data_IF_737234146683
#
_entry.id   IF_737234146683
#
_cell.length_a   1.000
_cell.length_b   1.000
_cell.length_c   1.000
_cell.angle_alpha   90.00
_cell.angle_beta   90.00
_cell.angle_gamma   90.00
#
_symmetry.space_group_name_H-M   'P 1'
#
loop_
_entity.id
_entity.type
_entity.pdbx_description
1 polymer ?
#
# COMPACT_ATOMS: atom_id res chain seq x y z
N UNK A 1 -14.94 34.90 20.14
CA UNK A 1 -15.24 33.95 18.81
C UNK A 1 -15.03 34.22 17.26
N UNK A 2 -14.60 35.19 16.77
CA UNK A 2 -15.25 35.46 15.47
C UNK A 2 -15.14 34.58 14.12
N UNK A 3 -16.71 33.87 13.59
CA UNK A 3 -16.72 33.35 12.88
C UNK A 3 -16.71 34.03 11.79
N UNK A 4 -15.48 34.06 10.78
CA UNK A 4 -15.61 34.78 9.77
C UNK A 4 -16.37 33.54 8.54
N UNK A 5 -17.98 34.99 8.23
CA UNK A 5 -18.43 33.88 7.36
C UNK A 5 -17.78 34.13 6.17
N UNK A 6 -18.47 32.77 5.39
CA UNK A 6 -17.87 32.49 3.80
C UNK A 6 -17.86 33.56 2.63
N UNK A 7 -16.71 33.56 1.99
CA UNK A 7 -17.20 34.66 1.47
C UNK A 7 -17.75 34.11 0.26
N UNK A 8 -18.77 34.95 -0.98
CA UNK A 8 -19.19 34.35 -1.82
C UNK A 8 -18.20 33.46 -3.33
N UNK A 9 -16.98 33.79 -2.76
CA UNK A 9 -16.33 33.23 -3.74
C UNK A 9 -16.15 31.75 -2.93
N UNK A 10 -16.10 31.54 -1.70
CA UNK A 10 -16.12 30.36 -1.58
C UNK A 10 -17.16 29.16 -1.48
N UNK A 11 -18.25 30.27 -1.30
CA UNK A 11 -19.38 29.24 -1.81
C UNK A 11 -19.77 28.92 -3.01
N UNK A 12 -19.48 29.65 -3.59
CA UNK A 12 -18.92 29.31 -5.41
C UNK A 12 -18.36 28.24 -5.83
N UNK A 13 -17.29 27.96 -5.47
CA UNK A 13 -16.21 27.24 -5.03
C UNK A 13 -16.84 25.87 -5.00
N UNK A 14 -17.54 25.81 -3.59
CA UNK A 14 -18.03 24.95 -3.06
C UNK A 14 -19.11 24.35 -3.64
N UNK A 15 -19.67 25.37 -4.03
CA UNK A 15 -21.04 24.88 -5.09
C UNK A 15 -20.33 23.97 -6.26
N UNK A 16 -19.36 24.59 -7.38
CA UNK A 16 -18.86 24.06 -8.14
C UNK A 16 -18.17 22.42 -7.97
N UNK A 17 -17.47 22.59 -7.03
CA UNK A 17 -16.75 21.48 -6.91
C UNK A 17 -18.04 20.15 -6.33
N UNK A 18 -18.85 20.69 -5.77
CA UNK A 18 -20.19 19.52 -5.69
C UNK A 18 -21.01 19.17 -6.61
N UNK A 19 -21.09 20.53 -8.40
CA UNK A 19 -21.49 20.00 -9.23
C UNK A 19 -20.47 19.12 -9.68
N UNK A 20 -19.16 19.13 -9.71
CA UNK A 20 -18.42 18.41 -10.34
C UNK A 20 -18.60 16.83 -9.74
N UNK A 21 -18.82 16.51 -8.54
CA UNK A 21 -19.48 15.09 -8.38
C UNK A 21 -20.14 14.70 -9.02
N UNK A 22 -21.55 15.49 -9.53
CA UNK A 22 -22.75 14.34 -10.52
C UNK A 22 -22.04 13.87 -11.23
N UNK A 23 -20.77 14.11 -11.90
CA UNK A 23 -20.14 12.94 -13.44
C UNK A 23 -19.06 12.72 -13.19
N UNK A 24 -18.88 12.55 -11.75
CA UNK A 24 -17.80 11.15 -11.29
C UNK A 24 -17.93 9.86 -11.96
N UNK A 25 -18.18 9.52 -13.04
CA UNK A 25 -18.29 8.22 -13.43
C UNK A 25 -16.92 7.60 -12.75
N UNK A 26 -17.17 6.90 -11.32
CA UNK A 26 -16.15 5.57 -10.68
C UNK A 26 -15.72 5.03 -11.69
N UNK A 27 -13.89 4.86 -11.91
CA UNK A 27 -13.42 4.18 -12.87
C UNK A 27 -13.74 2.84 -11.61
N UNK A 28 -14.85 2.11 -12.70
CA UNK A 28 -14.73 0.79 -12.44
C UNK A 28 -13.59 0.01 -13.08
N UNK A 29 -12.27 -0.15 -12.50
CA UNK A 29 -11.16 -1.31 -12.46
C UNK A 29 -12.07 -2.74 -13.59
N UNK A 30 -11.84 -2.72 -14.45
CA UNK A 30 -12.16 -3.44 -15.44
C UNK A 30 -11.41 -4.82 -14.64
N UNK A 31 -11.97 -5.34 -13.80
CA UNK A 31 -11.52 -6.26 -12.64
C UNK A 31 -12.52 -7.81 -12.92
N UNK A 32 -11.93 -8.59 -13.76
CA UNK A 32 -12.83 -9.62 -13.46
C UNK A 32 -13.61 -9.85 -14.62
N UNK A 33 -13.36 -10.22 -15.87
CA UNK A 33 -14.43 -10.67 -16.85
C UNK A 33 -14.51 -12.16 -16.78
N UNK A 34 -14.55 -12.42 -15.31
CA UNK A 34 -15.14 -14.01 -15.00
C UNK A 34 -16.43 -14.31 -16.21
N UNK A 35 -16.43 -15.79 -16.91
CA UNK A 35 -17.86 -15.79 -17.64
C UNK A 35 -18.57 -15.63 -16.64
N UNK A 36 -20.03 -15.63 -17.22
CA UNK A 36 -20.95 -14.95 -16.75
C UNK A 36 -21.46 -16.86 -16.19
N UNK A 37 -21.14 -18.05 -17.02
CA UNK A 37 -21.20 -19.33 -16.16
C UNK A 37 -20.69 -20.04 -15.04
N UNK A 38 -19.82 -19.30 -14.63
CA UNK A 38 -19.14 -19.64 -13.52
C UNK A 38 -19.87 -19.96 -11.87
N UNK A 39 -19.92 -20.74 -10.91
CA UNK A 39 -20.40 -20.77 -10.36
C UNK A 39 -19.46 -20.37 -9.37
N UNK A 40 -19.78 -19.35 -8.16
CA UNK A 40 -19.33 -19.01 -7.26
C UNK A 40 -19.47 -19.99 -5.53
N UNK A 41 -18.41 -19.80 -4.75
CA UNK A 41 -18.88 -20.87 -3.17
C UNK A 41 -17.72 -19.68 -2.63
N UNK A 42 -18.33 -19.63 -1.13
CA UNK A 42 -17.35 -19.17 -0.29
C UNK A 42 -16.65 -19.75 0.43
N UNK A 43 -16.08 -19.59 1.53
CA UNK A 43 -15.54 -19.57 2.64
C UNK A 43 -15.94 -18.61 3.75
N UNK A 44 -16.32 -18.77 4.79
CA UNK A 44 -16.65 -17.89 5.95
C UNK A 44 -15.59 -18.27 7.41
N UNK A 45 -14.86 -17.13 7.71
CA UNK A 45 -14.12 -17.25 8.99
C UNK A 45 -14.86 -15.93 9.38
N UNK A 46 -13.88 -15.46 10.61
CA UNK A 46 -14.14 -14.54 11.80
C UNK A 46 -13.79 -13.31 11.11
N UNK A 47 -13.20 -13.21 10.33
CA UNK A 47 -12.00 -11.90 9.68
C UNK A 47 -12.23 -12.03 8.09
N UNK A 48 -12.60 -13.09 7.32
CA UNK A 48 -12.84 -12.77 6.03
C UNK A 48 -14.28 -13.68 5.24
N UNK A 49 -14.38 -13.15 4.14
CA UNK A 49 -14.82 -13.85 3.13
C UNK A 49 -14.90 -14.09 2.08
N UNK A 50 -13.88 -15.27 1.90
CA UNK A 50 -13.38 -15.98 0.52
C UNK A 50 -14.46 -16.46 -0.58
N UNK A 51 -14.23 -15.90 -1.75
CA UNK A 51 -15.16 -16.30 -2.97
C UNK A 51 -14.11 -16.31 -3.88
N UNK A 52 -14.96 -17.75 -4.46
CA UNK A 52 -14.14 -18.40 -5.09
C UNK A 52 -14.54 -18.47 -6.41
N UNK A 53 -13.98 -19.73 -7.44
CA UNK A 53 -15.29 -20.42 -8.10
C UNK A 53 -14.93 -21.75 -8.13
N UNK A 54 -16.42 -22.35 -8.80
CA UNK A 54 -16.42 -23.79 -8.30
C UNK A 54 -15.01 -24.85 -8.60
N UNK A 55 -14.64 -25.76 -8.17
CA UNK A 55 -13.63 -26.36 -8.01
C UNK A 55 -12.31 -25.47 -8.09
N UNK A 56 -12.45 -24.64 -7.31
CA UNK A 56 -10.97 -24.00 -6.66
C UNK A 56 -10.93 -23.69 -4.97
N UNK A 57 -11.57 -24.94 -4.56
CA UNK A 57 -11.93 -25.38 -2.78
C UNK A 57 -10.68 -25.21 -2.48
N UNK A 58 -9.66 -26.68 -2.82
CA UNK A 58 -8.77 -26.30 -2.05
C UNK A 58 -7.11 -25.22 -1.95
N UNK A 59 -7.19 -24.41 -2.79
CA UNK A 59 -6.66 -23.22 -2.88
C UNK A 59 -7.28 -22.35 -2.30
N UNK A 60 -8.32 -22.07 -2.29
CA UNK A 60 -8.79 -21.24 -1.78
C UNK A 60 -8.95 -21.09 -0.31
N UNK A 61 -8.79 -22.75 0.69
CA UNK A 61 -8.84 -22.99 1.74
C UNK A 61 -7.65 -22.50 2.50
N UNK A 62 -6.24 -22.96 1.57
CA UNK A 62 -4.97 -22.62 1.29
C UNK A 62 -5.02 -21.16 1.52
N UNK A 63 -5.43 -20.34 0.54
CA UNK A 63 -5.13 -18.64 0.88
C UNK A 63 -5.96 -18.34 2.16
N UNK A 64 -7.72 -18.79 2.36
CA UNK A 64 -7.90 -18.35 3.86
C UNK A 64 -7.15 -18.69 5.21
N UNK A 65 -6.42 -19.79 4.76
CA UNK A 65 -5.70 -20.16 6.19
C UNK A 65 -4.29 -19.11 6.11
N UNK A 66 -3.76 -19.13 5.38
CA UNK A 66 -2.46 -18.27 5.57
C UNK A 66 -3.35 -16.38 5.46
N UNK A 67 -4.43 -16.20 5.11
CA UNK A 67 -4.90 -14.77 5.65
C UNK A 67 -5.15 -14.76 7.03
N UNK A 68 -6.05 -15.57 7.69
CA UNK A 68 -6.35 -15.73 9.41
C UNK A 68 -4.87 -15.83 9.65
N UNK A 69 -3.67 -16.45 9.35
CA UNK A 69 -2.44 -16.73 10.25
C UNK A 69 -1.95 -15.46 9.99
N UNK A 70 -2.28 -14.42 9.10
CA UNK A 70 -1.50 -13.09 8.68
C UNK A 70 -2.42 -11.64 9.73
N UNK A 71 -3.58 -12.46 9.66
CA UNK A 71 -4.33 -11.36 10.39
C UNK A 71 -3.53 -10.58 11.63
N UNK A 72 -3.49 -11.53 12.52
CA UNK A 72 -2.68 -10.70 13.81
C UNK A 72 -1.15 -10.46 13.53
N UNK A 73 -0.89 -10.38 13.16
CA UNK A 73 1.14 -10.10 12.78
C UNK A 73 1.43 -8.94 11.63
N UNK A 74 0.35 -9.00 10.48
CA UNK A 74 0.48 -8.12 9.31
C UNK A 74 -0.06 -6.54 10.04
N UNK A 75 -1.40 -6.50 11.23
CA UNK A 75 -1.26 -5.22 11.91
C UNK A 75 -0.62 -4.96 13.03
N UNK A 76 0.02 -5.44 13.51
CA UNK A 76 1.37 -5.14 14.32
C UNK A 76 1.92 -3.48 14.67
N UNK A 77 2.76 -3.82 13.53
CA UNK A 77 3.72 -2.91 12.95
C UNK A 77 2.65 -1.12 12.75
N UNK A 78 1.53 -1.17 12.92
CA UNK A 78 0.55 0.06 12.09
C UNK A 78 -0.58 0.12 13.62
N UNK A 79 -0.41 -0.76 14.91
CA UNK A 79 -1.59 -1.08 15.92
C UNK A 79 -2.98 -0.96 15.29
N UNK A 80 -3.08 -1.87 14.31
CA UNK A 80 -3.96 -1.95 13.77
C UNK A 80 -4.77 -3.55 13.54
N UNK A 81 -6.27 -3.64 13.80
CA UNK A 81 -6.90 -4.92 13.61
C UNK A 81 -7.82 -4.10 12.30
N UNK A 82 -8.15 -4.29 11.21
CA UNK A 82 -9.22 -4.73 9.84
C UNK A 82 -10.23 -4.83 10.30
N UNK A 83 -11.35 -4.80 9.93
CA UNK A 83 -12.81 -5.37 10.25
C UNK A 83 -12.81 -6.15 8.92
N UNK A 84 -13.62 -6.97 9.03
CA UNK A 84 -14.30 -7.80 8.25
C UNK A 84 -14.11 -7.86 6.83
N UNK A 85 -13.53 -8.68 6.06
CA UNK A 85 -13.17 -8.30 4.46
C UNK A 85 -13.69 -9.18 3.76
N UNK A 86 -14.33 -8.70 2.85
CA UNK A 86 -14.59 -9.94 1.15
C UNK A 86 -12.88 -10.24 0.48
N UNK A 87 -12.55 -11.09 0.13
CA UNK A 87 -11.49 -11.31 -0.60
C UNK A 87 -12.18 -12.58 -2.08
N UNK A 88 -12.00 -12.02 -3.61
CA UNK A 88 -12.37 -12.74 -4.58
C UNK A 88 -11.17 -13.67 -5.08
N UNK A 89 -11.46 -14.20 -5.42
CA UNK A 89 -10.00 -14.78 -6.37
C UNK A 89 -10.85 -15.77 -7.36
N UNK A 90 -9.97 -14.87 -8.35
CA UNK A 90 -10.18 -15.53 -10.08
C UNK A 90 -9.22 -16.26 -10.47
N UNK A 91 -9.75 -17.23 -10.95
CA UNK A 91 -9.28 -18.28 -12.13
C UNK A 91 -9.35 -18.25 -13.13
N UNK A 92 -10.15 -17.79 -13.80
CA UNK A 92 -10.41 -17.56 -15.64
C UNK A 92 -9.81 -15.99 -16.22
N UNK A 93 -8.38 -16.33 -16.26
CA UNK A 93 -7.96 -14.96 -16.45
C UNK A 93 -6.45 -15.52 -17.30
N UNK A 94 -6.03 -14.35 -17.34
CA UNK A 94 -4.40 -14.40 -17.83
C UNK A 94 -3.99 -13.33 -16.78
N UNK A 95 -4.41 -12.23 -16.09
CA UNK A 95 -3.46 -11.33 -15.25
C UNK A 95 -3.03 -12.03 -14.40
N UNK A 96 -1.98 -11.63 -13.75
CA UNK A 96 -1.49 -12.23 -12.51
C UNK A 96 -1.21 -10.41 -12.07
N UNK A 97 -1.99 -10.68 -11.12
CA UNK A 97 -2.30 -9.06 -10.44
C UNK A 97 -2.98 -9.55 -8.86
N UNK A 98 -2.63 -8.41 -7.96
CA UNK A 98 -3.80 -8.50 -6.61
C UNK A 98 -3.87 -6.85 -6.42
N UNK A 99 -5.02 -6.57 -6.05
CA UNK A 99 -5.90 -5.21 -5.29
C UNK A 99 -6.55 -5.20 -4.18
N UNK A 100 -6.52 -4.21 -3.43
CA UNK A 100 -7.57 -3.37 -2.84
C UNK A 100 -8.21 -2.54 -3.24
N UNK A 101 -9.82 -3.16 -3.42
CA UNK A 101 -10.67 -1.52 -3.88
C UNK A 101 -10.71 -1.13 -2.07
N UNK A 102 -10.70 0.13 -2.42
CA UNK A 102 -11.22 1.04 -0.83
C UNK A 102 -12.60 1.69 -0.70
N UNK A 103 -13.32 1.26 -2.22
CA UNK A 103 -14.60 1.68 -2.14
C UNK A 103 -15.48 0.79 -3.57
N UNK A 104 -16.57 -0.02 -3.35
CA UNK A 104 -16.63 -1.21 -2.15
C UNK A 104 -15.32 -1.64 -1.96
N UNK A 105 -15.12 -1.81 -0.15
CA UNK A 105 -13.70 -2.26 0.22
C UNK A 105 -14.10 -4.02 -0.10
N UNK A 106 -12.66 -4.68 -0.45
CA UNK A 106 -12.88 -5.73 -0.81
C UNK A 106 -11.41 -5.99 -1.68
N UNK A 107 -11.01 -7.09 -1.39
CA UNK A 107 -9.82 -7.98 -2.55
C UNK A 107 -10.41 -8.54 -3.41
N UNK A 108 -8.99 -8.09 -4.05
CA UNK A 108 -9.31 -9.45 -5.68
C UNK A 108 -7.77 -9.77 -5.72
N UNK A 109 -7.60 -11.34 -5.97
CA UNK A 109 -6.55 -11.98 -6.42
C UNK A 109 -6.85 -12.58 -7.40
N UNK A 110 -6.21 -12.44 -8.81
CA UNK A 110 -5.61 -13.53 -9.36
C UNK A 110 -4.90 -14.43 -9.74
N UNK A 111 -5.19 -15.52 -9.89
CA UNK A 111 -4.59 -16.87 -9.25
C UNK A 111 -3.25 -17.08 -10.31
N UNK A 112 -3.34 -16.51 -11.55
CA UNK A 112 -2.06 -16.99 -12.41
C UNK A 112 -1.12 -16.15 -11.71
N UNK A 113 0.46 -16.56 -11.65
CA UNK A 113 1.37 -16.40 -11.02
C UNK A 113 2.01 -15.60 -12.41
N UNK A 114 3.01 -14.21 -11.79
CA UNK A 114 3.75 -13.95 -12.59
C UNK A 114 4.24 -14.70 -13.64
N UNK A 115 5.42 -14.04 -14.89
CA UNK A 115 6.18 -14.75 -15.63
C UNK A 115 8.02 -15.12 -15.07
N UNK A 116 8.09 -13.78 -14.26
CA UNK A 116 9.48 -13.77 -12.88
C UNK A 116 8.94 -14.28 -11.77
N UNK A 117 8.82 -15.52 -11.65
CA UNK A 117 7.87 -16.48 -10.78
C UNK A 117 9.53 -16.17 -9.42
N UNK A 118 8.72 -15.29 -8.47
CA UNK A 118 9.48 -15.81 -6.95
C UNK A 118 9.32 -17.38 -6.45
N UNK A 119 10.17 -17.79 -5.93
CA UNK A 119 10.44 -19.26 -5.46
C UNK A 119 9.26 -19.32 -3.94
N UNK A 120 8.10 -18.60 -4.19
CA UNK A 120 7.53 -18.61 -3.12
C UNK A 120 5.41 -19.21 -4.01
N UNK A 121 4.76 -19.61 -2.97
CA UNK A 121 3.61 -19.86 -3.61
C UNK A 121 2.86 -18.83 -3.85
N UNK A 122 2.96 -18.27 -5.07
CA UNK A 122 2.15 -16.95 -5.62
C UNK A 122 0.90 -16.50 -4.53
N UNK A 123 -0.05 -17.27 -4.55
CA UNK A 123 -1.17 -17.04 -4.07
C UNK A 123 -0.90 -16.48 -2.22
N UNK A 124 0.27 -17.21 -1.69
CA UNK A 124 0.76 -16.55 -0.42
C UNK A 124 1.22 -15.51 -0.18
N UNK A 125 1.93 -15.19 -1.13
CA UNK A 125 2.66 -13.81 -1.16
C UNK A 125 1.82 -12.59 -1.54
N UNK A 126 0.96 -12.85 -2.46
CA UNK A 126 0.09 -12.05 -3.11
C UNK A 126 -1.24 -11.60 -1.88
N UNK A 127 -1.33 -12.75 -1.17
CA UNK A 127 -2.71 -12.64 -0.09
C UNK A 127 -2.27 -11.86 0.72
N UNK A 128 -0.61 -11.96 1.55
CA UNK A 128 -0.16 -11.52 2.49
C UNK A 128 0.06 -9.52 2.32
N UNK A 129 0.55 -9.48 0.62
CA UNK A 129 1.11 -8.54 0.30
C UNK A 129 -0.71 -7.58 -0.07
N UNK A 130 -1.78 -8.24 -0.53
CA UNK A 130 -2.87 -7.75 -0.41
C UNK A 130 -3.37 -7.27 0.88
N UNK A 131 -3.38 -8.06 2.09
CA UNK A 131 -3.71 -7.86 3.74
C UNK A 131 -3.10 -6.81 4.10
N UNK A 132 -1.73 -6.66 3.71
CA UNK A 132 -1.14 -5.08 4.52
C UNK A 132 -1.95 -4.16 3.83
N UNK A 133 -2.27 -3.78 2.61
CA UNK A 133 -2.98 -2.48 1.87
C UNK A 133 -4.44 -2.83 2.45
N UNK A 134 -5.25 -3.99 2.96
CA UNK A 134 -6.25 -3.74 3.89
C UNK A 134 -6.14 -2.90 5.20
N UNK A 135 -4.87 -3.42 6.04
CA UNK A 135 -4.66 -2.65 7.07
C UNK A 135 -4.68 -1.40 6.93
N UNK A 136 -3.60 -1.13 6.08
CA UNK A 136 -3.34 0.55 5.26
C UNK A 136 -4.87 1.22 5.43
N UNK A 137 -5.75 0.57 4.81
CA UNK A 137 -6.39 1.57 4.76
C UNK A 137 -7.95 1.72 5.46
N UNK A 138 -8.11 0.87 5.96
CA UNK A 138 -8.97 0.31 6.88
C UNK A 138 -8.48 1.43 8.28
N UNK A 139 -6.90 1.28 8.96
CA UNK A 139 -6.31 2.13 9.57
C UNK A 139 -6.84 4.04 9.63
N UNK A 140 -6.90 4.46 8.17
CA UNK A 140 -7.58 5.41 8.06
C UNK A 140 -8.77 5.93 8.28
N UNK A 141 -9.91 4.67 8.38
CA UNK A 141 -11.15 4.78 9.21
C UNK A 141 -11.29 5.64 10.70
N UNK A 142 -10.71 6.45 10.91
CA UNK A 142 -10.41 7.27 12.14
C UNK A 142 -10.58 8.89 12.28
N UNK A 143 -10.75 9.21 13.20
CA UNK A 143 -11.05 11.05 13.57
C UNK A 143 -11.98 11.33 12.90
N UNK A 144 -11.89 12.55 11.80
CA UNK A 144 -12.23 12.90 11.03
C UNK A 144 -12.92 11.92 9.62
N UNK A 145 -11.86 11.14 9.10
CA UNK A 145 -12.09 10.28 7.83
C UNK A 145 -13.65 9.26 8.55
N UNK A 146 -13.12 8.72 9.33
CA UNK A 146 -14.72 8.31 10.51
C UNK A 146 -15.69 9.18 10.21
N UNK A 147 -16.05 10.54 10.54
CA UNK A 147 -17.06 11.39 10.41
C UNK A 147 -17.88 11.19 8.70
N UNK A 148 -16.63 11.61 8.59
CA UNK A 148 -17.07 11.71 6.79
C UNK A 148 -17.87 10.32 6.35
N UNK A 149 -17.01 9.16 6.25
CA UNK A 149 -17.47 7.70 6.44
C UNK A 149 -19.17 7.71 6.74
N UNK A 150 -19.12 8.26 7.44
CA UNK A 150 -20.85 7.68 8.18
C UNK A 150 -21.68 8.84 7.40
N UNK A 151 -21.17 9.67 6.25
CA UNK A 151 -21.56 10.94 5.69
C UNK A 151 -21.60 10.53 4.07
N UNK A 152 -20.68 9.82 3.77
CA UNK A 152 -20.63 9.59 2.63
C UNK A 152 -20.13 8.38 2.18
N UNK A 153 -20.16 6.89 3.05
CA UNK A 153 -19.72 5.86 2.86
C UNK A 153 -18.09 5.71 2.53
N UNK A 154 -18.05 4.41 2.01
CA UNK A 154 -16.29 4.42 1.85
C UNK A 154 -16.11 5.18 0.78
N UNK A 155 -16.60 5.97 0.38
CA UNK A 155 -15.74 6.77 -0.63
C UNK A 155 -15.02 7.66 -0.12
N UNK A 156 -15.62 8.40 1.18
CA UNK A 156 -14.49 9.35 2.19
C UNK A 156 -13.43 8.33 2.38
N UNK A 157 -13.07 7.18 2.64
CA UNK A 157 -11.77 6.49 3.37
C UNK A 157 -11.56 6.41 2.14
N UNK A 158 -11.56 5.89 0.76
CA UNK A 158 -10.79 5.91 -0.77
C UNK A 158 -10.50 6.86 -1.12
N UNK A 159 -10.92 8.26 -0.44
CA UNK A 159 -10.69 9.75 -0.94
C UNK A 159 -9.36 9.74 -0.13
N UNK A 160 -8.67 9.55 1.28
CA UNK A 160 -8.04 9.73 1.99
C UNK A 160 -6.98 8.92 1.77
N UNK A 161 -7.40 7.61 1.44
CA UNK A 161 -6.10 6.31 1.05
C UNK A 161 -5.67 7.07 -0.26
N UNK A 162 -6.01 8.03 -1.23
CA UNK A 162 -5.47 8.48 -2.04
C UNK A 162 -4.77 9.77 -2.28
N UNK A 163 -4.78 10.05 -1.03
CA UNK A 163 -4.06 11.02 -0.64
C UNK A 163 -2.17 10.59 0.01
N UNK A 164 -2.41 9.08 0.34
CA UNK A 164 -0.89 8.20 0.86
C UNK A 164 0.00 8.18 -0.63
N UNK A 165 0.94 8.19 -0.18
CA UNK A 165 1.95 8.03 -1.80
C UNK A 165 2.18 6.94 -1.89
N UNK A 166 2.10 6.39 -3.41
CA UNK A 166 2.69 5.03 -3.28
C UNK A 166 3.48 4.03 -2.85
N UNK A 167 4.47 5.02 -3.23
CA UNK A 167 6.19 4.36 -2.76
C UNK A 167 5.75 3.59 -1.39
N UNK A 168 5.11 4.64 0.13
CA UNK A 168 4.63 4.42 1.06
C UNK A 168 4.03 3.21 1.10
N UNK A 169 2.62 3.10 0.06
CA UNK A 169 1.89 1.98 0.26
C UNK A 169 2.73 0.53 -0.21
N UNK A 170 3.44 0.68 -1.17
CA UNK A 170 4.03 -0.81 -1.94
C UNK A 170 4.88 -1.10 -1.05
N UNK A 171 5.92 0.04 -0.52
CA UNK A 171 7.14 -0.16 0.00
C UNK A 171 6.84 -0.90 1.21
N UNK A 172 5.92 -0.53 2.21
CA UNK A 172 5.46 -0.93 3.21
C UNK A 172 4.78 -2.74 3.20
N UNK A 173 3.93 -2.70 2.02
CA UNK A 173 3.61 -3.91 1.59
C UNK A 173 4.71 -4.94 1.85
N UNK A 174 5.64 -4.90 1.12
CA UNK A 174 7.05 -5.02 0.72
C UNK A 174 7.67 -6.12 1.89
N UNK A 175 8.10 -4.69 3.26
CA UNK A 175 7.97 -4.99 4.01
C UNK A 175 7.03 -6.23 4.60
N UNK A 176 6.29 -5.69 4.57
CA UNK A 176 4.95 -7.28 5.43
C UNK A 176 5.38 -8.73 4.96
N UNK A 177 5.15 -8.65 3.39
CA UNK A 177 5.41 -9.95 2.61
C UNK A 177 6.85 -10.15 2.75
N UNK A 178 7.79 -9.27 3.10
CA UNK A 178 9.76 -10.02 3.33
C UNK A 178 9.25 -10.39 4.73
N UNK A 179 8.63 -10.12 6.10
CA UNK A 179 8.57 -9.91 7.36
C UNK A 179 7.78 -11.63 7.20
N UNK A 180 6.80 -11.95 6.87
CA UNK A 180 5.90 -12.63 7.19
C UNK A 180 5.89 -13.90 5.98
N UNK A 181 6.28 -14.01 4.65
CA UNK A 181 6.82 -15.31 4.06
C UNK A 181 8.73 -15.32 4.14
N UNK A 182 8.53 -16.80 3.66
CA UNK A 182 10.15 -16.79 3.65
C UNK A 182 10.86 -16.48 2.04
N UNK A 183 10.21 -15.84 1.60
CA UNK A 183 10.74 -15.60 0.21
C UNK A 183 10.47 -13.86 -0.49
N UNK A 184 9.19 -13.70 0.89
CA UNK A 184 9.34 -12.06 0.02
C UNK A 184 10.36 -11.29 -0.76
N UNK A 185 9.63 -10.45 -1.31
CA UNK A 185 10.75 -9.81 -2.18
C UNK A 185 11.56 -8.81 -1.57
N UNK A 186 11.82 -8.30 -0.80
CA UNK A 186 12.71 -7.67 0.06
C UNK A 186 13.90 -8.56 0.25
N UNK A 187 13.53 -9.62 0.62
CA UNK A 187 14.40 -10.62 0.96
C UNK A 187 15.48 -11.16 -0.42
N UNK A 188 15.19 -10.84 -1.65
CA UNK A 188 15.92 -10.87 -2.84
C UNK A 188 16.45 -10.22 -3.36
N UNK A 189 18.24 -10.44 -3.55
CA UNK A 189 19.08 -9.76 -3.86
C UNK A 189 18.78 -8.80 -5.62
N UNK A 190 17.81 -9.29 -5.82
CA UNK A 190 17.71 -8.99 -7.35
C UNK A 190 16.75 -7.31 -7.33
N UNK A 191 15.87 -7.73 -6.14
CA UNK A 191 15.06 -6.52 -6.07
C UNK A 191 15.36 -5.08 -5.57
N UNK A 192 16.29 -5.30 -5.02
CA UNK A 192 17.18 -3.71 -4.42
C UNK A 192 18.16 -3.67 -5.75
N UNK A 193 18.50 -4.71 -6.57
CA UNK A 193 19.70 -4.23 -7.75
C UNK A 193 20.04 -2.83 -8.17
N UNK A 194 18.78 -2.35 -8.29
CA UNK A 194 19.34 -1.13 -9.23
C UNK A 194 19.94 -0.01 -8.24
N UNK A 195 19.09 -0.01 -7.27
CA UNK A 195 19.61 1.27 -6.11
C UNK A 195 21.05 0.58 -5.65
N UNK A 196 21.48 -0.43 -5.38
CA UNK A 196 22.65 -1.48 -5.02
C UNK A 196 23.82 -0.75 -5.97
N UNK A 197 23.65 -1.68 -7.23
CA UNK A 197 24.17 -1.22 -8.11
C UNK A 197 24.65 0.49 -8.69
N UNK A 198 23.97 1.20 -8.48
CA UNK A 198 24.17 2.82 -8.62
C UNK A 198 24.74 3.09 -7.53
N UNK A 199 24.94 2.64 -6.62
CA UNK A 199 25.69 3.12 -5.22
C UNK A 199 27.08 2.35 -5.02
N UNK A 200 26.66 0.51 -5.67
CA UNK A 200 28.36 0.05 -5.52
C UNK A 200 29.42 1.28 -6.45
N UNK A 201 29.04 1.44 -7.64
CA UNK A 201 29.57 2.21 -8.63
C UNK A 201 29.81 3.65 -8.58
N UNK A 202 29.28 4.20 -7.59
CA UNK A 202 29.21 5.60 -7.09
C UNK A 202 28.67 6.49 -8.08
N UNK A 203 27.40 5.78 -8.94
CA UNK A 203 26.95 6.47 -9.74
C UNK A 203 26.09 7.31 -8.96
N UNK A 204 26.09 8.93 -9.31
CA UNK A 204 25.39 9.80 -8.56
C UNK A 204 23.48 9.05 -8.76
N UNK A 205 23.16 8.80 -7.64
CA UNK A 205 21.58 9.19 -7.30
C UNK A 205 20.71 10.33 -8.03
N UNK A 206 19.76 9.49 -8.59
CA UNK A 206 18.27 10.79 -9.45
C UNK A 206 17.83 11.58 -8.11
N UNK A 207 17.62 12.65 -8.51
CA UNK A 207 16.63 13.59 -7.44
C UNK A 207 15.53 12.22 -7.06
N UNK A 208 14.55 12.76 -5.86
CA UNK A 208 13.82 12.26 -5.33
C UNK A 208 12.33 12.00 -6.22
N UNK A 209 12.39 13.56 -7.23
CA UNK A 209 11.31 13.40 -7.69
C UNK A 209 11.44 12.63 -9.35
N UNK A 210 12.46 12.45 -9.66
CA UNK A 210 12.87 11.51 -10.68
C UNK A 210 12.61 10.06 -10.27
N UNK A 211 13.37 9.49 -9.24
CA UNK A 211 12.89 8.00 -8.67
C UNK A 211 11.80 7.90 -8.06
N UNK A 212 10.65 9.01 -8.07
CA UNK A 212 9.06 9.06 -7.88
C UNK A 212 8.81 8.16 -9.02
N UNK A 213 8.58 9.32 -9.78
CA UNK A 213 8.10 9.29 -11.33
C UNK A 213 8.73 8.30 -12.52
N UNK A 214 9.77 8.24 -12.36
CA UNK A 214 10.39 7.25 -13.17
C UNK A 214 10.83 7.78 -14.13
N UNK A 215 11.92 7.34 -15.19
CA UNK A 215 12.19 7.73 -16.54
C UNK A 215 12.09 6.69 -17.63
N UNK A 216 11.78 7.63 -19.09
CA UNK A 216 11.78 6.47 -20.05
C UNK A 216 13.29 6.04 -20.64
N UNK A 217 14.29 7.25 -20.29
CA UNK A 217 15.33 6.96 -20.70
C UNK A 217 16.38 6.44 -20.21
N UNK A 218 16.31 6.80 -18.55
CA UNK A 218 17.13 6.20 -17.33
C UNK A 218 16.90 4.90 -16.21
N UNK A 219 17.49 3.92 -16.25
CA UNK A 219 16.70 2.93 -15.36
C UNK A 219 16.32 3.16 -14.14
N UNK A 220 15.61 3.62 -13.21
CA UNK A 220 15.05 4.15 -12.28
C UNK A 220 14.45 2.92 -11.23
N UNK A 221 14.31 2.72 -10.32
CA UNK A 221 13.48 1.34 -9.33
C UNK A 221 12.29 1.75 -9.69
N UNK A 222 11.76 1.23 -9.05
CA UNK A 222 10.04 1.08 -9.31
C UNK A 222 9.75 1.62 -7.64
N UNK A 223 8.34 2.08 -7.57
CA UNK A 223 8.26 2.44 -6.23
C UNK A 223 7.88 1.54 -5.31
N UNK A 224 7.79 -0.04 -5.49
CA UNK A 224 8.04 -1.28 -4.13
C UNK A 224 9.82 -1.54 -4.20
N UNK A 225 10.59 -1.01 -4.92
CA UNK A 225 12.07 -0.78 -4.46
C UNK A 225 12.00 0.51 -3.88
N UNK A 226 12.14 1.51 -4.47
CA UNK A 226 12.39 3.10 -3.51
C UNK A 226 11.65 2.71 -1.97
N UNK A 227 9.81 2.47 -2.24
CA UNK A 227 8.99 2.52 -0.86
C UNK A 227 9.82 1.35 0.17
N UNK A 228 10.17 0.31 -0.28
CA UNK A 228 10.79 -0.58 0.74
C UNK A 228 11.72 -0.13 1.05
N UNK A 229 12.95 0.51 0.55
CA UNK A 229 14.07 1.43 0.95
C UNK A 229 13.98 2.11 2.35
N UNK A 230 12.88 3.19 1.64
CA UNK A 230 12.36 4.68 2.74
C UNK A 230 11.55 4.24 3.93
N UNK A 231 10.48 3.06 3.91
CA UNK A 231 10.25 2.68 4.82
C UNK A 231 10.72 1.96 5.69
N UNK A 232 11.33 1.04 5.51
CA UNK A 232 12.94 0.23 6.28
C UNK A 232 13.54 1.52 6.75
N UNK A 233 14.01 2.29 6.03
CA UNK A 233 14.77 3.31 6.63
C UNK A 233 14.42 4.07 7.79
N UNK A 234 13.19 4.53 7.48
CA UNK A 234 11.98 5.36 8.27
C UNK A 234 12.03 4.43 9.27
N UNK A 235 12.09 3.20 9.46
CA UNK A 235 10.93 2.11 10.71
C UNK A 235 13.00 2.10 11.70
N UNK A 236 13.68 1.55 11.05
CA UNK A 236 14.98 1.61 11.30
C UNK A 236 15.73 3.04 12.35
N UNK A 237 15.50 4.06 11.99
CA UNK A 237 16.22 5.47 12.31
C UNK A 237 14.99 6.14 13.43
N UNK A 238 13.48 5.84 13.37
CA UNK A 238 12.46 6.58 13.82
C UNK A 238 11.97 5.83 14.87
N UNK A 239 12.54 4.54 14.60
CA UNK A 239 11.41 3.37 15.45
C UNK A 239 10.12 3.05 14.70
N UNK A 240 10.08 1.98 15.25
CA UNK A 240 8.52 0.80 14.81
C UNK A 240 6.99 1.75 14.64
N UNK A 241 6.93 2.65 15.63
CA UNK A 241 5.82 3.63 15.23
C UNK A 241 5.58 4.47 14.34
N UNK A 242 7.04 5.04 13.96
CA UNK A 242 6.66 5.95 12.93
C UNK A 242 5.26 5.72 12.02
N UNK A 243 5.36 4.87 11.15
CA UNK A 243 4.55 4.85 10.20
C UNK A 243 3.36 5.00 10.56
N UNK A 244 3.00 4.17 11.86
CA UNK A 244 1.58 3.96 12.73
C UNK A 244 1.26 5.58 13.34
N UNK A 245 2.00 6.43 13.57
CA UNK A 245 2.16 7.69 13.55
C UNK A 245 1.89 8.58 12.51
N UNK A 246 1.91 8.34 11.18
CA UNK A 246 1.94 9.06 10.21
C UNK A 246 0.63 8.79 9.58
N UNK A 247 0.21 7.76 9.89
CA UNK A 247 -1.35 7.25 9.04
C UNK A 247 -2.17 7.38 10.54
N UNK A 248 -2.11 7.63 11.53
CA UNK A 248 -3.23 8.32 12.51
C UNK A 248 -2.63 9.81 12.11
N UNK A 249 -2.24 10.46 11.73
CA UNK A 249 -2.21 11.90 11.28
C UNK A 249 -3.11 12.21 10.08
N UNK A 250 -2.93 11.50 9.19
CA UNK A 250 -3.76 11.39 7.96
C UNK A 250 -5.40 11.25 8.14
N UNK A 251 -5.28 9.82 8.60
CA UNK A 251 -6.90 9.91 9.20
C UNK A 251 -7.77 10.81 9.64
N UNK A 252 -6.76 10.99 10.81
CA UNK A 252 -7.48 12.33 11.69
C UNK A 252 -7.42 13.61 11.30
N UNK A 253 -6.74 13.76 10.31
CA UNK A 253 -6.61 15.61 9.75
C UNK A 253 -6.71 15.28 8.20
N UNK A 254 -7.87 14.61 7.49
CA UNK A 254 -7.78 14.19 5.91
C UNK A 254 -7.81 15.82 5.30
N UNK A 255 -8.53 17.31 5.99
CA UNK A 255 -8.24 18.38 5.35
C UNK A 255 -7.31 19.02 4.95
N UNK A 256 -6.11 18.45 5.61
CA UNK A 256 -4.93 18.68 5.74
C UNK A 256 -4.34 18.84 3.95
N UNK A 257 -3.76 19.54 2.94
CA UNK A 257 -3.47 19.42 1.89
C UNK A 257 -2.09 18.19 2.08
N UNK A 258 -1.63 17.42 1.72
CA UNK A 258 -0.44 16.77 2.27
C UNK A 258 -0.55 16.07 3.37
N UNK A 259 -1.29 15.76 3.89
CA UNK A 259 -1.59 15.51 5.47
C UNK A 259 -0.51 14.43 5.74
N UNK A 260 0.09 13.06 4.80
CA UNK A 260 1.30 12.29 4.54
C UNK A 260 2.69 13.25 4.99
N UNK A 261 2.80 14.17 3.83
CA UNK A 261 4.32 14.91 4.52
C UNK A 261 4.59 15.48 5.22
N UNK A 262 3.17 16.62 6.26
CA UNK A 262 2.47 16.91 7.57
C UNK A 262 3.11 15.89 8.69
N UNK A 263 2.44 14.55 8.41
CA UNK A 263 2.64 13.60 9.55
C UNK A 263 4.25 13.03 9.74
N UNK A 264 4.55 13.26 8.21
CA UNK A 264 6.04 12.48 8.14
C UNK A 264 6.46 13.43 9.05
N UNK A 265 6.80 14.53 8.35
CA UNK A 265 7.69 15.81 9.27
C UNK A 265 7.73 15.69 11.08
N UNK A 266 6.70 15.78 11.21
CA UNK A 266 5.75 15.97 12.75
C UNK A 266 6.69 14.61 13.45
N UNK A 267 7.04 13.32 13.13
CA UNK A 267 7.21 12.49 13.43
C UNK A 267 9.00 11.81 13.30
N UNK A 268 9.61 12.58 12.42
CA UNK A 268 10.60 12.43 11.78
C UNK A 268 11.69 13.38 11.89
N UNK A 269 10.85 14.71 11.55
CA UNK A 269 11.62 16.13 11.16
C UNK A 269 11.76 16.45 9.80
N UNK A 270 11.75 14.90 8.61
CA UNK A 270 11.81 15.20 7.51
C UNK A 270 10.62 15.53 6.50
N UNK A 271 11.10 16.05 5.42
CA UNK A 271 9.97 15.11 4.33
C UNK A 271 10.61 14.17 3.29
N UNK A 272 9.64 13.61 2.62
CA UNK A 272 9.99 12.63 1.98
C UNK A 272 11.27 12.48 1.04
N UNK A 273 11.50 13.88 0.15
CA UNK A 273 12.80 14.52 -0.45
C UNK A 273 13.94 14.04 0.39
N UNK A 274 13.73 14.62 1.69
CA UNK A 274 15.11 14.78 2.94
C UNK A 274 15.12 13.20 3.35
N UNK A 275 13.68 12.49 3.49
CA UNK A 275 14.03 11.10 4.12
C UNK A 275 14.81 10.69 3.30
N UNK A 276 14.75 10.50 1.55
CA UNK A 276 15.30 9.61 0.55
C UNK A 276 16.70 10.15 0.45
N UNK A 277 17.35 11.44 0.88
CA UNK A 277 18.59 11.57 0.69
C UNK A 277 19.32 11.25 2.00
N UNK A 278 18.76 11.55 3.05
CA UNK A 278 19.62 10.22 4.33
C UNK A 278 19.38 8.94 4.52
N UNK A 279 18.12 8.24 3.81
CA UNK A 279 18.35 7.17 3.41
C UNK A 279 18.94 6.86 2.20
N UNK A 280 19.12 7.22 1.46
CA UNK A 280 20.47 6.61 0.39
C UNK A 280 21.88 6.87 0.90
N UNK A 281 21.83 8.12 1.44
CA UNK A 281 23.43 8.34 2.37
C UNK A 281 23.64 6.90 3.49
N UNK A 282 22.49 6.47 4.01
CA UNK A 282 22.67 5.43 5.01
C UNK A 282 22.87 4.27 3.94
N UNK A 283 22.39 3.88 3.33
CA UNK A 283 22.20 2.57 2.44
C UNK A 283 23.74 2.55 1.82
N UNK A 284 24.31 3.55 0.87
CA UNK A 284 25.76 3.99 0.93
C UNK A 284 27.00 3.36 1.97
N UNK A 285 26.45 3.99 2.76
CA UNK A 285 27.47 4.12 4.06
C UNK A 285 27.39 1.82 4.44
N UNK A 286 25.94 1.48 4.50
CA UNK A 286 25.22 0.54 4.70
C UNK A 286 26.38 -0.66 3.91
N UNK A 287 26.11 -0.40 2.82
CA UNK A 287 26.80 -1.44 1.17
C UNK A 287 28.16 -1.54 1.59
N UNK A 288 28.94 -0.29 1.53
CA UNK A 288 30.60 -0.01 1.42
C UNK A 288 30.97 -0.18 2.66
N UNK A 289 30.46 -0.14 3.77
CA UNK A 289 31.26 -0.50 5.48
C UNK A 289 30.47 -1.89 5.57
N UNK A 290 29.36 -2.82 5.07
CA UNK A 290 29.14 -3.32 5.68
C UNK A 290 29.41 -4.91 4.92
N UNK A 291 30.13 -5.14 4.15
CA UNK A 291 31.41 -5.79 3.19
C UNK A 291 32.34 -6.13 3.79
N UNK A 292 32.58 -5.07 4.70
CA UNK A 292 34.17 -5.46 4.81
C UNK A 292 33.94 -6.64 6.60
N UNK A 293 32.79 -7.11 6.88
CA UNK A 293 32.59 -8.05 8.00
C UNK A 293 32.01 -9.36 7.62
N UNK A 294 31.81 -9.73 5.94
CA UNK A 294 31.48 -11.12 5.60
C UNK A 294 32.91 -11.45 4.70
N UNK A 295 34.06 -11.19 4.67
CA UNK A 295 34.70 -12.02 4.04
C UNK A 295 35.94 -12.78 4.71
#
# INVERSE_FOLDING_TARGET
>A
MIINQPTKRQIFLLLFLLTEMGGAHAQFFTTGQDPASLRWQQIQTDHFQVIFPEGFEPKAQYTTNILEHAYGLAGRSLDHKPRKISVIIHNQTVISNGFVAPAPHRVELFSVPPQDNLDSPWLEHLAIHEFRHVVQIDKLDQGLTRVLGYLFGEQANALVAGMMPMWYFEGDAVIAESALTRNGRGRLPSFSRNIRARLADSVPLFSFDKMLMGSYRDNTPNHYELGYHLTSYGRKQYGAGLWQNVQNHVGQRPWQLFSFSLGLNRFSGLYSGSLYDSAMTWFDEYYHTGNKGMS
#
